data_IF_790528327878
#
_entry.id   IF_790528327878
#
_cell.length_a   1.000
_cell.length_b   1.000
_cell.length_c   1.000
_cell.angle_alpha   90.00
_cell.angle_beta   90.00
_cell.angle_gamma   90.00
#
_symmetry.space_group_name_H-M   'P 1'
#
loop_
_entity.id
_entity.type
_entity.pdbx_description
1 polymer ?
#
# COMPACT_ATOMS: atom_id res chain seq x y z
N UNK A 1 -23.23 45.88 -14.25
CA UNK A 1 -22.99 44.72 -13.44
C UNK A 1 -21.51 44.97 -13.21
N UNK A 2 -20.60 45.10 -12.06
CA UNK A 2 -19.33 45.79 -12.10
C UNK A 2 -18.54 44.61 -11.34
N UNK A 3 -18.17 43.47 -12.63
CA UNK A 3 -17.18 42.42 -11.94
C UNK A 3 -16.00 42.25 -11.99
N UNK A 4 -15.29 43.06 -10.93
CA UNK A 4 -14.35 43.39 -10.66
C UNK A 4 -13.98 42.26 -9.87
N UNK A 5 -13.88 41.02 -10.54
CA UNK A 5 -13.84 39.84 -9.85
C UNK A 5 -12.31 39.51 -10.40
N UNK A 6 -11.33 39.18 -9.53
CA UNK A 6 -10.13 38.66 -9.80
C UNK A 6 -8.71 39.58 -10.45
N UNK A 7 -8.00 39.72 -9.31
CA UNK A 7 -6.77 40.67 -10.35
C UNK A 7 -6.00 39.56 -10.32
N UNK A 8 -4.92 39.91 -11.01
CA UNK A 8 -3.46 39.15 -11.37
C UNK A 8 -2.72 38.72 -10.25
N UNK A 9 -2.93 39.60 -9.33
CA UNK A 9 -2.28 39.90 -7.84
C UNK A 9 -2.93 38.85 -6.71
N UNK A 10 -4.26 38.40 -7.24
CA UNK A 10 -4.95 37.61 -6.49
C UNK A 10 -5.04 36.06 -6.87
N UNK A 11 -4.88 35.74 -8.47
CA UNK A 11 -4.44 34.64 -8.51
C UNK A 11 -2.77 34.26 -8.27
N UNK A 12 -2.08 34.94 -8.42
CA UNK A 12 -0.65 34.92 -7.85
C UNK A 12 -0.40 34.41 -6.51
N UNK A 13 -1.40 35.06 -5.38
CA UNK A 13 -1.20 34.57 -3.98
C UNK A 13 -1.74 33.35 -3.89
N UNK A 14 -3.11 32.81 -4.56
CA UNK A 14 -3.79 31.58 -5.03
C UNK A 14 -2.90 30.28 -5.32
N UNK A 15 -1.86 30.92 -5.89
CA UNK A 15 -0.97 29.66 -6.73
C UNK A 15 0.16 29.77 -5.69
N UNK A 16 0.72 30.63 -4.90
CA UNK A 16 1.61 30.69 -3.90
C UNK A 16 0.83 29.47 -2.73
N UNK A 17 0.01 29.77 -2.59
CA UNK A 17 -0.82 29.13 -1.19
C UNK A 17 -0.71 27.65 -1.38
N UNK A 18 -1.39 27.27 -3.12
CA UNK A 18 -1.37 26.10 -3.71
C UNK A 18 -0.34 25.13 -3.41
N UNK A 19 0.93 26.03 -3.90
CA UNK A 19 2.27 25.22 -3.97
C UNK A 19 3.14 24.71 -2.77
N UNK A 20 2.19 25.20 -1.45
CA UNK A 20 3.03 25.36 0.04
C UNK A 20 2.32 23.96 0.34
N UNK A 21 0.94 24.19 0.05
CA UNK A 21 -0.22 22.55 0.01
C UNK A 21 0.37 21.57 -0.17
N UNK A 22 0.76 21.73 -1.66
CA UNK A 22 1.41 20.48 -2.13
C UNK A 22 2.74 20.16 -1.87
N UNK A 23 3.96 21.05 -1.55
CA UNK A 23 4.86 21.01 -0.39
C UNK A 23 5.00 19.79 0.88
N UNK A 24 3.85 20.11 1.37
CA UNK A 24 3.53 19.63 2.68
C UNK A 24 2.63 18.16 2.25
N UNK A 25 1.45 18.52 1.38
CA UNK A 25 0.70 17.30 1.04
C UNK A 25 1.88 15.46 0.79
N UNK A 26 2.69 15.85 -0.39
CA UNK A 26 3.28 15.23 -1.17
C UNK A 26 4.39 14.38 -0.19
N UNK A 27 5.38 14.92 0.90
CA UNK A 27 5.94 13.65 1.63
C UNK A 27 5.05 13.08 2.70
N UNK A 28 3.90 13.19 3.04
CA UNK A 28 2.57 12.69 3.86
C UNK A 28 2.26 11.61 2.90
N UNK A 29 1.51 11.60 1.60
CA UNK A 29 1.28 10.56 1.26
C UNK A 29 2.74 10.03 1.02
N UNK A 30 3.62 10.16 0.85
CA UNK A 30 4.73 9.04 0.72
C UNK A 30 4.93 7.92 1.51
N UNK A 31 5.04 8.66 2.94
CA UNK A 31 5.18 7.70 4.00
C UNK A 31 3.61 6.62 3.94
N UNK A 32 2.80 7.44 3.47
CA UNK A 32 1.86 6.08 3.81
C UNK A 32 1.81 4.90 2.72
N UNK A 33 2.11 5.56 1.76
CA UNK A 33 2.93 4.44 0.49
C UNK A 33 3.72 3.18 1.19
N UNK A 34 4.57 4.07 1.54
CA UNK A 34 5.78 2.95 1.96
C UNK A 34 5.04 1.48 3.19
N UNK A 35 4.35 2.77 4.47
CA UNK A 35 3.67 1.72 5.04
C UNK A 35 2.58 0.65 4.74
N UNK A 36 1.99 1.26 3.76
CA UNK A 36 1.11 0.24 3.10
C UNK A 36 2.01 -1.24 2.24
N UNK A 37 3.24 -0.74 1.52
CA UNK A 37 3.88 -1.77 0.88
C UNK A 37 4.68 -2.53 1.97
N UNK A 38 4.95 -2.28 2.85
CA UNK A 38 5.20 -2.85 3.95
C UNK A 38 4.08 -3.78 5.15
N UNK A 39 3.36 -3.24 5.27
CA UNK A 39 1.69 -3.92 5.96
C UNK A 39 1.37 -5.11 4.69
N UNK A 40 1.48 -4.76 3.06
CA UNK A 40 1.33 -5.89 2.26
C UNK A 40 2.00 -6.94 2.19
N UNK A 41 3.01 -6.57 2.29
CA UNK A 41 4.43 -7.90 2.61
C UNK A 41 3.96 -8.90 3.74
N UNK A 42 4.13 -7.58 4.94
CA UNK A 42 3.91 -8.45 6.04
C UNK A 42 2.80 -9.46 6.04
N UNK A 43 1.45 -9.07 5.23
CA UNK A 43 0.06 -9.63 5.79
C UNK A 43 0.42 -10.41 4.95
N UNK A 44 0.82 -10.58 3.53
CA UNK A 44 1.47 -11.96 2.29
C UNK A 44 2.06 -13.26 3.31
N UNK A 45 3.22 -12.75 4.10
CA UNK A 45 3.74 -13.55 4.98
C UNK A 45 3.06 -14.33 6.20
N UNK A 46 2.14 -13.42 6.59
CA UNK A 46 0.98 -13.93 7.35
C UNK A 46 0.08 -14.91 7.16
N UNK A 47 -0.59 -14.89 5.59
CA UNK A 47 -1.28 -15.89 5.05
C UNK A 47 -0.84 -16.82 4.69
N UNK A 48 0.59 -16.75 4.35
CA UNK A 48 1.24 -17.93 3.79
C UNK A 48 1.67 -18.98 5.06
N UNK A 49 1.92 -18.46 6.01
CA UNK A 49 2.65 -19.12 7.69
C UNK A 49 0.78 -19.54 8.05
N UNK A 50 -0.26 -18.77 7.90
CA UNK A 50 -1.43 -19.27 8.17
C UNK A 50 -1.58 -20.88 7.54
N UNK A 51 -0.88 -20.81 5.92
CA UNK A 51 -1.60 -21.80 4.93
C UNK A 51 -0.87 -23.02 5.37
N UNK A 52 0.51 -22.62 5.52
CA UNK A 52 1.56 -23.38 6.03
C UNK A 52 1.51 -24.17 7.70
N UNK A 53 0.81 -23.53 8.44
CA UNK A 53 -0.15 -23.46 9.60
C UNK A 53 -1.12 -24.81 9.52
N UNK A 54 -2.25 -24.32 8.75
CA UNK A 54 -3.10 -25.12 8.28
C UNK A 54 -2.67 -27.09 7.57
N UNK A 55 -1.81 -26.66 6.56
CA UNK A 55 -1.13 -28.17 6.46
C UNK A 55 -0.41 -29.24 7.44
N UNK A 56 0.13 -27.90 8.47
CA UNK A 56 0.82 -28.80 9.56
C UNK A 56 0.52 -29.29 10.33
N UNK A 57 -1.06 -28.47 10.24
CA UNK A 57 -2.23 -29.98 11.22
C UNK A 57 -2.72 -31.23 10.71
N UNK A 58 -2.85 -30.82 9.20
CA UNK A 58 -3.78 -31.82 8.48
C UNK A 58 -2.41 -33.10 8.32
N UNK A 59 -1.12 -32.61 8.39
CA UNK A 59 -0.10 -33.42 7.77
C UNK A 59 0.73 -33.74 9.00
N UNK A 60 0.29 -34.39 10.22
CA UNK A 60 1.13 -34.71 11.51
C UNK A 60 2.43 -33.64 11.96
N UNK A 61 2.36 -32.70 11.88
CA UNK A 61 3.72 -31.80 12.01
C UNK A 61 4.24 -31.50 11.09
N UNK A 62 4.46 -32.06 9.87
CA UNK A 62 5.20 -31.54 8.48
C UNK A 62 5.35 -30.70 7.99
N UNK A 63 6.06 -29.92 7.73
CA UNK A 63 6.16 -28.64 7.37
C UNK A 63 6.60 -28.39 5.35
N UNK A 64 5.42 -28.21 5.23
CA UNK A 64 5.81 -27.99 3.79
C UNK A 64 7.17 -27.40 3.18
N UNK A 65 7.46 -27.83 2.43
CA UNK A 65 7.86 -27.46 1.21
C UNK A 65 7.42 -26.22 0.21
N UNK A 66 7.75 -24.90 -0.57
CA UNK A 66 7.15 -24.28 -1.28
C UNK A 66 6.67 -25.25 -2.81
N UNK A 67 7.43 -26.20 -3.06
CA UNK A 67 6.95 -26.98 -4.04
C UNK A 67 5.59 -28.03 -3.25
N UNK A 68 5.77 -28.73 -2.34
CA UNK A 68 4.69 -29.41 -1.97
C UNK A 68 3.22 -28.14 -1.87
N UNK A 69 3.48 -26.84 -0.93
CA UNK A 69 2.52 -26.34 -1.36
C UNK A 69 2.14 -26.17 -2.71
N UNK A 70 2.86 -25.48 -3.82
CA UNK A 70 2.34 -25.28 -5.25
C UNK A 70 1.62 -27.00 -5.68
N UNK A 71 2.37 -28.15 -5.86
CA UNK A 71 2.16 -29.23 -6.17
C UNK A 71 0.70 -29.60 -5.42
N UNK A 72 0.07 -29.32 -4.26
CA UNK A 72 -1.70 -29.73 -3.61
C UNK A 72 -2.38 -28.36 -3.39
N UNK A 73 -1.73 -27.16 -4.51
CA UNK A 73 -2.60 -26.24 -4.50
C UNK A 73 -3.18 -25.46 -3.79
N UNK A 74 -2.08 -25.33 -2.76
CA UNK A 74 -2.30 -24.34 -1.33
C UNK A 74 -1.92 -22.94 -1.97
N UNK A 75 -0.93 -22.63 -2.98
CA UNK A 75 -0.32 -21.62 -3.66
C UNK A 75 -0.18 -21.57 -5.36
N UNK A 76 -0.61 -20.74 -6.11
CA UNK A 76 -0.32 -20.45 -7.29
C UNK A 76 0.78 -19.38 -7.51
N UNK A 77 1.78 -19.94 -8.20
CA UNK A 77 2.49 -18.68 -9.20
C UNK A 77 1.75 -18.49 -9.98
N UNK A 78 1.90 -17.10 -10.15
CA UNK A 78 1.51 -15.95 -10.89
C UNK A 78 2.51 -15.78 -11.92
#
# INVERSE_FOLDING_TARGET
MNDKGFTLLEMLIVMLVISILLLITIPNITRHHQAIQAKGCEGLKSMVSTQVMAYELEHDGKTPSLAELEKEGYVKKD
#
